data_IF_224638768410
#
_entry.id   IF_224638768410
#
_cell.length_a   1.000
_cell.length_b   1.000
_cell.length_c   1.000
_cell.angle_alpha   90.00
_cell.angle_beta   90.00
_cell.angle_gamma   90.00
#
_symmetry.space_group_name_H-M   'P 1'
#
loop_
_entity.id
_entity.type
_entity.pdbx_description
1 polymer ?
#
# COMPACT_ATOMS: atom_id res chain seq x y z
N UNK A 1 -1.30 10.93 31.21
CA UNK A 1 -0.08 12.28 30.99
C UNK A 1 0.09 12.70 29.82
N UNK A 2 -0.14 13.73 29.40
CA UNK A 2 -0.23 14.54 27.68
C UNK A 2 0.89 14.60 27.14
N UNK A 3 1.28 14.87 25.82
CA UNK A 3 2.27 15.22 25.16
C UNK A 3 2.23 16.83 24.77
N UNK A 4 3.66 17.27 25.04
CA UNK A 4 3.52 18.31 25.04
C UNK A 4 3.25 19.42 24.07
N UNK A 5 3.30 18.42 22.74
CA UNK A 5 3.65 18.48 20.96
C UNK A 5 3.01 17.62 20.52
N UNK A 6 1.40 17.72 19.70
CA UNK A 6 0.94 16.75 19.17
C UNK A 6 0.75 17.44 17.59
N UNK A 7 1.08 16.56 16.87
CA UNK A 7 1.09 17.06 15.46
C UNK A 7 -0.19 16.86 14.50
N UNK A 8 -0.61 17.67 13.89
CA UNK A 8 -2.12 16.90 13.02
C UNK A 8 -1.36 15.83 12.29
N UNK A 9 -2.72 15.13 12.55
CA UNK A 9 -2.37 13.71 11.18
C UNK A 9 -2.49 14.33 10.27
N UNK A 10 -1.59 13.74 8.82
CA UNK A 10 -1.60 14.17 7.49
C UNK A 10 -3.04 13.30 7.10
N UNK A 11 -3.54 14.00 6.16
CA UNK A 11 -4.60 13.07 5.04
C UNK A 11 -3.48 11.95 4.34
N UNK A 12 -4.38 11.11 4.97
CA UNK A 12 -4.08 9.45 4.38
C UNK A 12 -2.34 8.85 5.36
N UNK A 13 -2.12 9.76 6.18
CA UNK A 13 -0.96 9.60 6.66
C UNK A 13 -1.07 8.06 7.55
N UNK A 14 0.16 7.57 7.63
CA UNK A 14 0.44 6.33 8.14
C UNK A 14 0.31 6.00 9.53
N UNK A 15 -0.13 5.17 10.75
CA UNK A 15 0.06 5.28 12.01
C UNK A 15 1.47 5.27 12.38
N UNK A 16 2.14 4.69 11.36
CA UNK A 16 4.22 4.38 11.77
C UNK A 16 4.35 5.79 11.34
N UNK A 17 4.07 6.46 10.30
CA UNK A 17 4.48 7.50 9.97
C UNK A 17 4.34 8.69 10.96
N UNK A 18 2.96 8.73 11.53
CA UNK A 18 2.31 9.84 12.86
C UNK A 18 2.99 9.41 14.08
N UNK A 19 3.24 8.29 14.10
CA UNK A 19 4.48 8.06 15.43
C UNK A 19 5.53 8.44 15.81
N UNK A 20 6.11 8.22 14.26
CA UNK A 20 7.50 8.82 13.89
C UNK A 20 7.43 10.18 14.77
N UNK A 21 6.94 10.93 14.12
CA UNK A 21 6.68 12.63 14.03
C UNK A 21 6.13 12.79 15.40
N UNK A 22 5.50 12.27 16.04
CA UNK A 22 5.10 12.37 17.44
C UNK A 22 6.23 12.10 18.16
N UNK A 23 7.08 11.24 18.78
CA UNK A 23 8.22 10.93 19.05
C UNK A 23 8.80 11.80 18.48
N UNK A 24 9.48 11.99 17.32
CA UNK A 24 10.97 13.16 16.84
C UNK A 24 9.94 14.65 17.47
N UNK A 25 8.76 15.37 17.58
CA UNK A 25 8.56 16.39 17.89
C UNK A 25 8.65 16.70 19.30
N UNK A 26 8.27 15.22 19.88
CA UNK A 26 8.35 15.48 21.84
C UNK A 26 10.00 14.75 22.10
N UNK A 27 10.63 14.47 21.09
CA UNK A 27 12.21 14.10 21.72
C UNK A 27 12.37 12.27 22.00
N UNK A 28 10.96 11.65 22.06
CA UNK A 28 11.25 10.32 22.21
C UNK A 28 12.04 9.70 21.54
N UNK A 29 12.50 8.43 21.97
CA UNK A 29 13.58 7.29 21.14
C UNK A 29 12.43 6.29 20.40
N UNK A 30 12.51 6.14 19.31
CA UNK A 30 12.07 5.66 18.35
C UNK A 30 10.84 4.03 18.85
N UNK A 31 10.04 4.02 18.82
CA UNK A 31 9.27 3.02 19.54
C UNK A 31 9.16 3.09 20.89
N UNK A 32 8.82 4.44 21.23
CA UNK A 32 8.89 4.41 23.30
C UNK A 32 7.50 4.63 23.01
N UNK A 33 6.75 5.08 21.71
CA UNK A 33 5.06 5.31 22.47
C UNK A 33 4.21 4.34 21.49
N UNK A 34 4.73 3.83 20.74
CA UNK A 34 4.29 2.56 19.91
C UNK A 34 4.74 1.47 19.62
N UNK A 35 4.81 0.31 20.07
CA UNK A 35 6.14 -1.02 19.19
C UNK A 35 5.67 -0.90 17.69
N UNK A 36 6.94 -0.77 16.85
CA UNK A 36 6.90 -0.71 15.39
C UNK A 36 7.50 -2.37 15.49
N UNK A 37 7.02 -3.30 14.83
CA UNK A 37 7.07 -4.85 14.04
C UNK A 37 7.45 -5.04 12.95
N UNK A 38 8.01 -5.88 12.53
CA UNK A 38 8.52 -5.68 10.68
C UNK A 38 6.64 -6.09 10.17
N UNK A 39 5.94 -5.51 10.05
CA UNK A 39 4.75 -6.26 9.66
C UNK A 39 3.68 -4.94 10.52
N UNK A 40 4.10 -3.63 11.08
CA UNK A 40 3.09 -2.74 11.63
C UNK A 40 3.14 -1.75 12.44
N UNK A 41 2.22 -1.48 12.98
CA UNK A 41 2.58 -0.93 14.64
C UNK A 41 1.41 -1.55 15.04
N UNK A 42 1.76 -1.91 16.32
CA UNK A 42 0.88 -2.10 17.45
C UNK A 42 1.05 -1.34 18.20
N UNK A 43 -0.06 -0.66 18.73
CA UNK A 43 -0.66 0.21 19.23
C UNK A 43 -1.61 -0.11 20.08
N UNK A 44 -1.56 0.21 21.68
CA UNK A 44 -3.35 0.50 22.67
C UNK A 44 -3.63 2.12 22.13
N UNK A 45 -5.15 1.86 21.51
CA UNK A 45 -5.90 3.12 20.79
C UNK A 45 -6.18 3.96 22.07
N UNK A 46 -6.40 3.27 23.31
CA UNK A 46 -7.12 3.97 24.70
C UNK A 46 -5.76 4.59 25.00
N UNK A 47 -4.17 4.15 25.20
CA UNK A 47 -3.61 4.79 25.68
C UNK A 47 -2.84 6.22 24.58
N UNK A 48 -3.14 5.71 23.07
CA UNK A 48 -2.24 6.87 22.37
C UNK A 48 -3.57 8.22 22.19
N UNK A 49 -5.14 7.77 22.49
CA UNK A 49 -5.80 8.44 22.62
C UNK A 49 -5.64 9.40 23.32
N UNK A 50 -5.34 9.26 24.83
CA UNK A 50 -5.02 9.84 26.35
C UNK A 50 -3.84 11.11 25.47
N UNK A 51 -2.84 10.01 25.36
CA UNK A 51 -1.44 10.87 24.68
C UNK A 51 -1.75 12.21 24.29
N UNK A 52 -2.61 11.74 23.56
CA UNK A 52 -2.43 12.81 22.02
C UNK A 52 -4.04 13.55 21.74
N UNK A 53 -4.67 13.35 22.78
CA UNK A 53 -5.73 13.37 22.79
C UNK A 53 -6.89 13.50 21.66
N UNK A 54 -6.55 12.60 20.44
CA UNK A 54 -7.07 12.68 19.52
C UNK A 54 -8.52 11.61 19.69
N UNK A 55 -9.48 11.57 19.55
CA UNK A 55 -10.49 10.27 19.46
C UNK A 55 -9.92 9.32 18.66
N UNK A 56 -10.51 7.97 19.42
CA UNK A 56 -9.99 6.73 18.83
C UNK A 56 -9.94 6.44 17.21
N UNK A 57 -11.55 6.69 17.48
CA UNK A 57 -11.41 6.31 15.33
C UNK A 57 -10.68 7.76 14.67
N UNK A 58 -10.64 8.47 15.19
CA UNK A 58 -9.48 9.28 14.44
C UNK A 58 -8.33 8.55 13.93
N UNK A 59 -7.51 7.92 15.62
CA UNK A 59 -6.38 7.70 15.01
C UNK A 59 -6.34 5.90 14.32
N UNK A 60 -7.66 5.22 14.63
CA UNK A 60 -7.62 3.74 14.03
C UNK A 60 -8.12 3.80 12.33
N UNK A 61 -8.57 5.03 12.20
CA UNK A 61 -8.17 5.91 10.07
C UNK A 61 -6.64 5.53 9.96
N UNK A 62 -5.61 5.91 10.77
CA UNK A 62 -4.52 5.65 10.47
C UNK A 62 -3.58 4.53 10.23
N UNK A 63 -4.26 3.40 11.07
CA UNK A 63 -3.91 1.93 10.95
C UNK A 63 -4.64 1.46 9.97
N UNK A 64 -4.64 -0.11 10.18
CA UNK A 64 -4.98 -1.57 9.37
C UNK A 64 -6.12 -2.50 10.21
N UNK A 65 -6.12 -1.70 11.29
CA UNK A 65 -6.83 -2.90 12.52
C UNK A 65 -8.46 -3.11 11.88
N UNK A 66 -9.17 -2.64 11.57
CA UNK A 66 -10.36 -2.68 10.57
C UNK A 66 -10.42 -3.60 9.77
N UNK A 67 -9.45 -3.63 8.82
CA UNK A 67 -9.55 -4.01 7.27
C UNK A 67 -9.47 -5.66 7.08
N UNK A 68 -10.36 -6.30 6.43
CA UNK A 68 -10.24 -7.80 6.45
C UNK A 68 -8.93 -8.49 5.97
N UNK A 69 -8.79 -9.71 6.62
CA UNK A 69 -7.71 -10.84 6.19
C UNK A 69 -6.68 -10.74 4.49
N UNK A 70 -7.58 -10.04 3.90
CA UNK A 70 -7.67 -10.32 2.50
C UNK A 70 -6.72 -8.88 2.17
N UNK A 71 -7.06 -8.17 3.07
CA UNK A 71 -5.84 -6.86 2.93
C UNK A 71 -4.47 -7.10 4.15
N UNK A 72 -4.47 -7.19 5.63
CA UNK A 72 -3.87 -7.80 6.17
C UNK A 72 -3.12 -8.86 6.58
N UNK A 73 -3.93 -9.72 5.82
CA UNK A 73 -3.11 -11.07 5.80
C UNK A 73 -4.03 -11.29 7.73
N UNK A 74 -4.03 -13.22 7.69
CA UNK A 74 -4.42 -13.39 9.25
C UNK A 74 -3.11 -14.98 9.21
N UNK A 75 -3.31 -15.71 10.60
CA UNK A 75 -2.48 -16.43 10.53
C UNK A 75 -2.33 -17.45 9.56
N UNK A 76 -1.93 -17.59 8.84
CA UNK A 76 -1.21 -18.70 7.95
C UNK A 76 -2.02 -18.02 6.37
N UNK A 77 -2.40 -17.20 5.91
CA UNK A 77 -3.15 -16.54 5.29
C UNK A 77 -2.48 -15.09 4.70
N UNK A 78 -2.31 -15.19 2.92
CA UNK A 78 -1.99 -13.90 2.03
C UNK A 78 -2.85 -12.62 2.49
N UNK A 79 -1.82 -12.14 2.52
CA UNK A 79 -2.66 -10.46 2.02
C UNK A 79 -2.34 -9.49 1.61
N UNK A 80 -2.62 -8.31 1.17
CA UNK A 80 -1.90 -7.26 0.17
C UNK A 80 -0.63 -6.43 0.75
N UNK A 81 -0.72 -6.56 2.59
CA UNK A 81 -0.05 -5.67 3.32
C UNK A 81 1.27 -6.38 3.25
N UNK A 82 1.99 -5.44 3.18
CA UNK A 82 3.53 -5.32 3.07
C UNK A 82 3.91 -5.80 4.39
N UNK A 83 5.45 -6.52 4.38
CA UNK A 83 5.61 -7.05 5.76
C UNK A 83 6.69 -6.11 6.81
N UNK A 84 7.75 -5.81 5.24
CA UNK A 84 8.77 -5.05 6.27
C UNK A 84 9.13 -3.93 5.23
N UNK A 85 9.56 -4.29 3.88
CA UNK A 85 9.06 -3.04 2.72
C UNK A 85 8.69 -1.48 3.53
N UNK A 86 9.68 -0.36 3.14
CA UNK A 86 8.53 0.62 3.17
C UNK A 86 8.96 1.02 1.93
N UNK A 87 8.25 0.97 1.53
CA UNK A 87 7.59 2.05 0.30
C UNK A 87 7.74 3.31 0.22
N UNK A 88 8.06 4.37 -0.43
CA UNK A 88 7.88 5.67 -0.28
C UNK A 88 8.30 6.25 -1.98
N UNK A 89 7.15 7.67 -1.55
CA UNK A 89 7.32 8.28 -2.82
C UNK A 89 7.80 9.28 -2.87
N UNK A 90 9.28 9.07 -3.83
CA UNK A 90 10.62 9.96 -3.70
C UNK A 90 9.46 11.52 -4.05
N UNK A 91 8.97 11.55 -4.94
CA UNK A 91 8.04 13.03 -4.64
C UNK A 91 7.46 13.91 -3.60
N UNK A 92 5.99 12.86 -3.51
CA UNK A 92 5.30 13.54 -2.00
C UNK A 92 5.97 13.46 -0.86
N UNK A 93 6.88 12.28 -0.57
CA UNK A 93 7.79 12.68 0.97
C UNK A 93 8.83 13.54 0.51
N UNK A 94 9.15 13.85 0.01
CA UNK A 94 9.95 15.21 0.15
C UNK A 94 9.36 16.72 0.22
N UNK A 95 8.00 16.08 -0.11
CA UNK A 95 6.53 17.34 0.27
C UNK A 95 6.63 17.63 1.50
N UNK A 96 5.74 16.09 2.12
CA UNK A 96 5.12 16.16 3.39
C UNK A 96 5.79 15.74 4.50
N UNK A 97 6.87 15.01 4.43
CA UNK A 97 7.67 14.77 5.08
C UNK A 97 6.82 12.96 5.66
N UNK A 98 5.55 12.92 5.62
CA UNK A 98 4.56 12.21 5.99
C UNK A 98 4.62 10.86 4.92
N UNK A 99 4.75 9.61 5.61
CA UNK A 99 4.37 8.22 5.13
C UNK A 99 2.99 8.30 4.96
N UNK A 100 2.13 7.85 3.38
CA UNK A 100 0.58 7.16 3.53
C UNK A 100 0.92 6.07 3.54
N UNK A 101 -0.48 5.55 4.31
CA UNK A 101 -0.87 4.46 4.76
C UNK A 101 -1.23 3.36 3.68
N UNK A 102 -1.14 3.79 2.74
CA UNK A 102 -1.88 3.06 1.17
C UNK A 102 -0.48 3.05 0.34
N UNK A 103 0.62 3.07 1.06
CA UNK A 103 1.95 2.90 0.77
C UNK A 103 2.45 1.39 1.52
N UNK A 104 2.27 1.23 2.36
CA UNK A 104 1.41 -0.28 2.98
C UNK A 104 1.13 -1.15 2.39
N UNK A 105 0.59 -1.29 1.03
CA UNK A 105 -0.25 -2.05 0.56
C UNK A 105 0.68 -2.51 -1.02
N UNK A 106 0.46 -3.71 -1.26
CA UNK A 106 1.64 -4.42 -2.80
C UNK A 106 0.50 -3.87 -3.99
N UNK A 107 -1.41 -4.16 -3.39
CA UNK A 107 -2.08 -3.56 -4.22
C UNK A 107 -1.88 -2.37 -4.63
N UNK A 108 -1.18 -1.18 -4.07
CA UNK A 108 -1.43 -0.15 -4.07
C UNK A 108 0.51 0.27 -4.51
N UNK A 109 1.34 -0.13 -5.64
CA UNK A 109 2.84 0.01 -5.84
C UNK A 109 3.09 1.62 -5.90
N UNK A 110 1.68 2.47 -6.32
CA UNK A 110 1.66 3.75 -6.92
C UNK A 110 1.56 4.84 -5.80
N UNK A 111 2.00 6.36 -6.01
CA UNK A 111 1.68 7.37 -5.12
C UNK A 111 0.27 7.78 -5.56
N UNK A 112 -0.85 7.71 -4.92
CA UNK A 112 -2.16 8.31 -5.77
C UNK A 112 -2.49 9.64 -5.42
N UNK A 113 -1.46 10.63 -5.17
CA UNK A 113 -1.52 11.79 -4.99
C UNK A 113 -0.73 12.29 -6.43
N UNK A 114 0.67 11.70 -7.13
CA UNK A 114 1.25 12.22 -8.25
C UNK A 114 1.26 11.18 -9.03
N UNK A 115 0.54 9.57 -8.84
CA UNK A 115 1.08 8.80 -9.62
C UNK A 115 2.07 8.50 -10.31
N UNK A 116 2.98 8.40 -9.54
CA UNK A 116 4.36 7.92 -9.63
C UNK A 116 4.28 6.64 -9.20
N UNK A 117 5.31 5.81 -9.70
CA UNK A 117 5.46 4.36 -8.73
C UNK A 117 6.07 4.64 -7.98
N UNK A 118 5.90 4.08 -6.49
CA UNK A 118 6.62 3.74 -5.10
C UNK A 118 8.05 3.27 -5.51
N UNK A 119 9.18 3.83 -4.82
CA UNK A 119 10.30 2.86 -4.50
C UNK A 119 10.41 2.14 -3.65
N UNK A 120 11.51 1.34 -3.26
CA UNK A 120 11.84 1.01 -1.69
C UNK A 120 12.55 1.87 -0.77
N UNK A 121 13.14 1.97 0.20
CA UNK A 121 13.57 2.57 1.25
C UNK A 121 14.61 1.72 1.62
N UNK A 122 15.80 1.80 1.92
CA UNK A 122 16.17 3.62 1.42
C UNK A 122 16.24 3.49 -0.13
N UNK A 123 15.87 4.29 -1.07
CA UNK A 123 15.96 5.23 -2.05
C UNK A 123 17.10 4.53 -2.78
N UNK A 124 16.62 3.63 -3.23
CA UNK A 124 17.80 3.39 -5.08
C UNK A 124 18.56 4.63 -5.94
N UNK A 125 18.96 4.98 -6.11
CA UNK A 125 18.69 5.82 -7.52
C UNK A 125 18.24 5.71 -8.70
N UNK A 126 16.59 5.98 -8.62
CA UNK A 126 16.22 5.91 -9.70
C UNK A 126 15.40 7.06 -9.86
N UNK A 127 14.94 7.98 -11.41
CA UNK A 127 14.45 8.52 -11.95
C UNK A 127 12.64 7.94 -11.43
N UNK A 128 12.31 9.12 -10.99
CA UNK A 128 10.48 8.74 -10.68
C UNK A 128 9.92 7.99 -12.40
N UNK A 129 8.83 7.08 -11.86
CA UNK A 129 8.52 6.86 -13.25
C UNK A 129 7.09 7.06 -13.08
N UNK A 130 6.37 8.04 -13.51
CA UNK A 130 4.94 8.10 -13.89
C UNK A 130 4.57 6.53 -14.51
N UNK A 131 3.19 6.54 -13.88
CA UNK A 131 2.24 4.68 -14.29
C UNK A 131 1.20 5.21 -14.92
N UNK A 132 1.39 5.03 -16.13
CA UNK A 132 -0.07 5.43 -17.33
C UNK A 132 -1.54 5.05 -17.04
N UNK A 133 -1.22 4.10 -15.97
CA UNK A 133 -2.39 3.11 -15.64
C UNK A 133 -3.33 3.89 -14.24
N UNK A 134 -2.63 4.82 -13.61
CA UNK A 134 -3.21 5.07 -12.46
C UNK A 134 -4.19 5.38 -11.78
N UNK A 135 -5.46 5.47 -12.63
CA UNK A 135 -6.78 4.92 -12.22
C UNK A 135 -7.12 3.46 -11.59
N UNK A 136 -6.49 2.54 -12.59
CA UNK A 136 -6.45 1.06 -11.76
C UNK A 136 -6.14 1.18 -10.21
N UNK A 137 -4.96 2.07 -9.79
CA UNK A 137 -5.13 2.23 -8.33
C UNK A 137 -5.85 2.75 -7.84
N UNK A 138 -6.62 3.74 -8.28
CA UNK A 138 -7.82 4.57 -7.38
C UNK A 138 -8.56 3.82 -7.68
N UNK A 139 -9.29 2.98 -8.46
CA UNK A 139 -10.25 1.58 -8.57
C UNK A 139 -9.85 1.09 -7.05
N UNK A 140 -8.71 0.00 -7.58
CA UNK A 140 -8.31 -0.96 -6.17
C UNK A 140 -8.35 -0.01 -4.53
N UNK A 141 -8.20 1.09 -4.63
CA UNK A 141 -8.19 2.14 -3.52
C UNK A 141 -9.92 2.02 -2.78
N UNK A 142 -10.22 2.36 -3.83
CA UNK A 142 -12.05 2.73 -3.33
C UNK A 142 -12.18 1.02 -2.93
N UNK A 143 -11.71 0.06 -3.58
CA UNK A 143 -12.47 -1.53 -3.18
C UNK A 143 -11.84 -1.29 -2.21
N UNK A 144 -10.14 -1.28 -1.56
CA UNK A 144 -9.59 -1.59 -0.38
C UNK A 144 -10.32 -0.96 0.54
N UNK A 145 -11.26 0.70 0.48
CA UNK A 145 -11.61 0.85 1.60
C UNK A 145 -13.15 0.86 1.61
N UNK A 146 -13.86 0.18 1.05
CA UNK A 146 -15.09 -0.56 0.82
C UNK A 146 -15.50 -1.71 1.67
N UNK A 147 -14.63 -2.24 1.75
CA UNK A 147 -13.67 -4.01 2.04
C UNK A 147 -14.20 -4.10 3.36
N UNK A 148 -14.16 -3.03 4.36
CA UNK A 148 -14.64 -2.85 5.72
C UNK A 148 -15.89 -3.19 5.67
N UNK A 149 -16.75 -3.03 4.85
CA UNK A 149 -18.25 -2.98 5.26
C UNK A 149 -19.03 -4.35 4.08
N UNK A 150 -18.14 -3.50 2.52
CA UNK A 150 -18.12 -4.83 1.33
C UNK A 150 -17.84 -6.29 1.15
N UNK A 151 -18.91 -7.05 1.67
CA UNK A 151 -17.97 -8.64 0.91
C UNK A 151 -17.96 -9.10 -0.31
N UNK A 152 -18.66 -8.23 -1.31
CA UNK A 152 -17.97 -7.93 -2.93
C UNK A 152 -16.68 -7.67 -2.79
N UNK A 153 -16.41 -6.54 -2.22
CA UNK A 153 -15.20 -6.05 -2.33
C UNK A 153 -14.25 -6.39 -1.58
N UNK A 154 -14.38 -7.52 -0.13
CA UNK A 154 -13.22 -8.57 0.04
C UNK A 154 -13.49 -9.35 -1.36
N UNK A 155 -14.04 -10.11 -1.54
CA UNK A 155 -13.75 -11.08 -2.88
C UNK A 155 -13.42 -10.43 -3.85
N UNK A 156 -13.78 -9.76 -4.19
CA UNK A 156 -13.18 -9.11 -5.21
C UNK A 156 -11.49 -8.38 -5.15
N UNK A 157 -11.04 -8.23 -3.99
CA UNK A 157 -9.79 -8.10 -3.85
C UNK A 157 -8.74 -9.48 -3.29
N UNK A 158 -9.66 -10.41 -2.94
CA UNK A 158 -9.25 -11.75 -3.12
C UNK A 158 -8.75 -12.74 -4.45
N UNK A 159 -9.74 -12.51 -5.29
CA UNK A 159 -9.61 -12.85 -6.15
C UNK A 159 -8.55 -11.95 -6.87
N UNK A 160 -8.50 -10.32 -7.13
CA UNK A 160 -7.03 -9.70 -7.32
C UNK A 160 -5.85 -10.41 -6.66
N UNK A 161 -5.55 -10.45 -5.83
CA UNK A 161 -4.76 -11.17 -4.97
C UNK A 161 -3.84 -12.94 -5.68
N UNK A 162 -5.62 -13.67 -5.90
CA UNK A 162 -4.88 -14.75 -6.42
C UNK A 162 -4.12 -14.99 -8.07
N UNK A 163 -4.90 -14.01 -8.70
CA UNK A 163 -4.79 -13.45 -10.44
C UNK A 163 -3.89 -13.22 -10.83
N UNK A 164 -3.34 -11.78 -9.43
CA UNK A 164 -2.05 -11.21 -9.34
C UNK A 164 -0.96 -11.91 -8.78
N UNK A 165 -0.88 -13.04 -7.88
CA UNK A 165 0.08 -14.19 -7.59
C UNK A 165 0.63 -15.16 -8.98
N UNK A 166 -0.74 -15.84 -9.46
CA UNK A 166 -0.67 -16.56 -10.62
C UNK A 166 0.29 -15.64 -11.56
N UNK A 167 -0.29 -14.67 -12.53
CA UNK A 167 0.48 -13.77 -13.13
C UNK A 167 2.09 -13.52 -12.47
N UNK A 168 2.60 -13.51 -11.84
CA UNK A 168 3.63 -13.03 -11.14
C UNK A 168 4.66 -14.51 -11.27
N UNK A 169 4.04 -15.66 -10.60
CA UNK A 169 4.58 -17.02 -11.04
C UNK A 169 4.64 -17.73 -12.44
N UNK A 170 4.39 -16.59 -13.00
CA UNK A 170 3.88 -17.13 -15.06
C UNK A 170 4.88 -15.96 -15.84
N UNK A 171 5.25 -14.99 -14.83
CA UNK A 171 6.13 -14.07 -15.54
C UNK A 171 7.32 -14.12 -16.28
N UNK A 172 7.88 -13.71 -17.22
CA UNK A 172 9.21 -13.74 -17.66
C UNK A 172 9.09 -12.42 -18.50
N UNK A 173 11.06 -12.30 -18.67
CA UNK A 173 11.20 -11.35 -19.80
C UNK A 173 10.14 -10.71 -20.37
N UNK A 174 9.84 -10.96 -21.18
CA UNK A 174 8.83 -11.31 -22.16
C UNK A 174 7.49 -10.58 -21.95
N UNK A 175 7.17 -10.62 -20.69
CA UNK A 175 5.39 -10.69 -20.17
C UNK A 175 5.41 -9.23 -19.35
N UNK A 176 4.05 -8.52 -19.82
CA UNK A 176 3.56 -8.59 -20.90
C UNK A 176 3.87 -7.59 -22.07
N UNK A 177 4.94 -6.81 -21.45
CA UNK A 177 6.13 -5.63 -22.04
C UNK A 177 7.29 -6.17 -21.32
N UNK A 178 8.28 -5.85 -22.49
CA UNK A 178 9.40 -6.54 -21.40
C UNK A 178 9.68 -5.72 -20.57
N UNK A 179 10.02 -6.76 -19.44
CA UNK A 179 10.99 -6.18 -17.86
C UNK A 179 12.37 -6.47 -17.88
N UNK A 180 12.88 -5.90 -16.75
CA UNK A 180 14.19 -6.20 -16.28
C UNK A 180 13.89 -7.97 -15.72
N UNK A 181 15.53 -8.45 -16.12
CA UNK A 181 15.35 -9.82 -15.49
C UNK A 181 15.22 -10.04 -13.72
N UNK A 182 15.66 -9.09 -13.15
CA UNK A 182 15.70 -8.56 -11.96
C UNK A 182 14.27 -8.40 -10.90
N UNK A 183 13.39 -7.84 -11.79
CA UNK A 183 12.28 -7.44 -11.87
C UNK A 183 11.27 -9.12 -11.73
N UNK A 184 11.62 -9.19 -12.84
CA UNK A 184 10.56 -11.08 -12.80
C UNK A 184 11.18 -11.76 -11.87
N UNK A 185 12.16 -11.64 -11.26
CA UNK A 185 13.13 -12.62 -10.65
C UNK A 185 12.49 -12.41 -8.79
N UNK A 186 12.11 -10.83 -8.85
CA UNK A 186 11.66 -10.58 -7.82
C UNK A 186 9.86 -10.87 -7.76
N UNK A 187 9.79 -10.44 -8.88
CA UNK A 187 7.79 -11.31 -9.11
C UNK A 187 7.83 -12.86 -8.80
N UNK A 188 8.86 -13.69 -9.01
CA UNK A 188 9.26 -14.98 -8.78
C UNK A 188 9.08 -15.31 -6.92
N UNK A 189 9.59 -13.74 -6.17
CA UNK A 189 9.62 -14.71 -4.71
C UNK A 189 7.82 -14.47 -4.24
N UNK A 190 7.07 -14.45 -4.82
CA UNK A 190 5.61 -13.95 -4.37
C UNK A 190 5.11 -15.84 -3.65
N UNK A 191 6.03 -15.69 -2.46
CA UNK A 191 5.11 -16.52 -1.43
C UNK A 191 3.92 -16.19 -0.91
N UNK A 192 4.15 -16.64 0.95
CA UNK A 192 3.00 -15.69 1.42
C UNK A 192 2.85 -14.33 1.64
N UNK A 193 3.44 -13.81 1.25
CA UNK A 193 3.90 -12.43 1.20
C UNK A 193 4.13 -11.54 -0.36
N UNK A 194 3.43 -10.44 -0.53
CA UNK A 194 3.55 -9.64 -1.63
C UNK A 194 5.45 -9.53 -1.99
N UNK A 195 5.94 -9.29 -2.98
CA UNK A 195 7.31 -9.03 -3.44
C UNK A 195 7.53 -7.43 -2.98
N UNK A 196 8.95 -7.03 -2.79
CA UNK A 196 9.19 -5.90 -2.41
C UNK A 196 8.90 -4.68 -3.26
N UNK A 197 8.90 -5.38 -4.51
CA UNK A 197 9.37 -4.46 -5.72
C UNK A 197 8.16 -3.66 -6.21
N UNK A 198 7.93 -2.55 -5.84
CA UNK A 198 6.60 -1.92 -6.01
C UNK A 198 6.99 -1.46 -7.94
N UNK A 199 7.52 -0.97 -8.39
CA UNK A 199 7.75 -1.15 -9.84
C UNK A 199 7.24 -2.67 -10.31
N UNK A 200 7.85 -3.69 -10.27
CA UNK A 200 6.96 -5.28 -10.55
C UNK A 200 5.80 -5.08 -10.76
N UNK A 201 5.07 -4.86 -9.64
CA UNK A 201 3.84 -5.36 -8.90
C UNK A 201 2.42 -4.03 -9.66
N UNK A 202 3.00 -2.74 -10.04
CA UNK A 202 2.77 -1.74 -10.39
C UNK A 202 2.61 -2.05 -12.37
N UNK A 203 3.51 -2.85 -12.95
CA UNK A 203 3.64 -3.70 -14.15
C UNK A 203 2.42 -4.45 -14.45
N UNK A 204 2.57 -5.24 -13.49
CA UNK A 204 1.35 -6.93 -13.23
C UNK A 204 0.27 -6.29 -12.68
N UNK A 205 -0.40 -5.33 -12.12
CA UNK A 205 -1.63 -5.15 -11.32
C UNK A 205 -2.75 -4.59 -13.04
N UNK A 206 -2.61 -3.92 -13.40
CA UNK A 206 -3.43 -3.21 -14.48
C UNK A 206 -3.90 -4.52 -15.43
N UNK A 207 -2.94 -5.78 -15.32
CA UNK A 207 -3.62 -6.94 -16.15
C UNK A 207 -4.44 -8.05 -15.38
N UNK A 208 -3.78 -8.00 -14.23
CA UNK A 208 -4.97 -8.70 -12.96
C UNK A 208 -6.38 -7.88 -12.90
N UNK A 209 -6.01 -6.51 -13.07
CA UNK A 209 -7.07 -5.82 -12.68
C UNK A 209 -8.54 -6.11 -13.92
N UNK A 210 -7.70 -5.86 -14.93
CA UNK A 210 -8.54 -6.40 -16.31
C UNK A 210 -9.15 -8.14 -16.82
N UNK A 211 -8.20 -8.65 -16.18
CA UNK A 211 -8.97 -10.04 -15.91
C UNK A 211 -9.77 -10.71 -15.15
N UNK A 212 -9.94 -9.98 -13.68
CA UNK A 212 -10.71 -9.84 -12.87
C UNK A 212 -12.22 -9.12 -13.24
N UNK A 213 -12.27 -7.95 -13.66
CA UNK A 213 -13.19 -6.96 -14.01
C UNK A 213 -14.16 -7.71 -14.72
N UNK A 214 -15.65 -7.24 -14.63
CA UNK A 214 -17.19 -7.68 -14.48
C UNK A 214 -17.05 -7.75 -16.08
N UNK A 215 -17.83 -8.23 -17.17
CA UNK A 215 -17.95 -7.82 -18.29
C UNK A 215 -18.49 -6.31 -18.99
N UNK A 216 -19.02 -5.95 -17.96
CA UNK A 216 -19.63 -4.36 -18.14
C UNK A 216 -18.45 -3.39 -18.27
N UNK A 217 -17.50 -3.75 -17.80
CA UNK A 217 -16.39 -3.03 -17.41
C UNK A 217 -15.27 -3.16 -18.62
N UNK A 218 -15.61 -4.20 -19.73
CA UNK A 218 -14.20 -3.97 -20.36
C UNK A 218 -14.23 -3.01 -21.98
N UNK A 219 -15.55 -2.54 -21.73
CA UNK A 219 -15.29 -1.23 -23.16
C UNK A 219 -14.88 0.04 -23.04
N UNK A 220 -14.83 0.03 -21.24
CA UNK A 220 -14.08 1.64 -20.90
C UNK A 220 -12.69 1.09 -21.03
N UNK A 221 -12.16 0.36 -20.90
CA UNK A 221 -11.21 0.13 -20.70
C UNK A 221 -10.43 -0.37 -22.16
N UNK A 222 -10.85 -0.24 -23.13
CA UNK A 222 -10.36 -0.51 -24.67
C UNK A 222 -10.49 0.52 -25.50
N UNK A 223 -11.13 1.36 -24.88
CA UNK A 223 -10.98 3.28 -25.99
C UNK A 223 -9.90 3.38 -25.38
N UNK A 224 -9.57 3.48 -23.91
CA UNK A 224 -8.40 4.18 -23.10
C UNK A 224 -6.77 4.27 -23.62
N UNK A 225 -7.05 2.69 -24.42
CA UNK A 225 -5.53 2.18 -24.46
C UNK A 225 -5.37 1.67 -26.43
N UNK A 226 -6.40 2.29 -26.96
CA UNK A 226 -6.03 2.33 -28.96
C UNK A 226 -5.31 3.27 -29.19
N UNK A 227 -4.88 4.32 -28.38
CA UNK A 227 -4.56 5.97 -28.95
C UNK A 227 -3.23 5.93 -27.90
N UNK A 228 -2.35 4.77 -27.44
CA UNK A 228 -1.20 5.06 -27.18
C UNK A 228 -0.23 4.47 -27.94
#
# INVERSE_FOLDING_TARGET
MTLPVVPIPEPGESLRSYVSRLEDRNNQRPGTLARVHGGGVSADWAHLSELTGLPQPQLRCLGWGDYPGCIVGARGSTGWRLRQAQWWCPTCQLLTGAWQRSWELACLPVCLSCGTALSTYPAAEHEPEPVTAQWVFKDIWARVRQSTTSRRARQWLGRLLRVTRLLAVTADTSWPQPMPAAMVTDLNTWGYHPPDSPAAIARLLPFAHRLIGTSEERPILQSAFRTA
#
